data_IF_627830772487
#
_entry.id   IF_627830772487
#
_cell.length_a   1.000
_cell.length_b   1.000
_cell.length_c   1.000
_cell.angle_alpha   90.00
_cell.angle_beta   90.00
_cell.angle_gamma   90.00
#
_symmetry.space_group_name_H-M   'P 1'
#
loop_
_entity.id
_entity.type
_entity.pdbx_description
1 polymer ?
#
# COMPACT_ATOMS: atom_id res chain seq x y z
N UNK A 1 0.91 -22.56 13.39
CA UNK A 1 1.86 -21.22 12.77
C UNK A 1 0.48 -20.45 12.44
N UNK A 2 0.03 -19.30 12.10
CA UNK A 2 -0.99 -18.28 11.60
C UNK A 2 -0.14 -17.66 10.39
N UNK A 3 -1.28 -17.72 9.33
CA UNK A 3 -0.55 -16.75 8.02
C UNK A 3 -1.46 -15.62 7.78
N UNK A 4 -0.58 -14.78 7.84
CA UNK A 4 -1.50 -13.14 7.20
C UNK A 4 -1.22 -12.77 5.96
N UNK A 5 -2.51 -13.25 5.19
CA UNK A 5 -3.03 -12.67 3.91
C UNK A 5 -2.67 -11.25 3.60
N UNK A 6 -2.09 -10.88 2.86
CA UNK A 6 -2.68 -9.39 2.57
C UNK A 6 -2.04 -8.42 1.20
N UNK A 7 -1.91 -7.40 1.00
CA UNK A 7 -2.00 -7.25 -0.41
C UNK A 7 -0.18 -6.78 -0.77
N UNK A 8 -0.14 -7.48 -1.37
CA UNK A 8 1.79 -7.13 -2.38
C UNK A 8 1.98 -5.44 -2.97
N UNK A 9 3.37 -5.93 -3.65
CA UNK A 9 4.18 -6.54 -3.79
C UNK A 9 4.98 -6.49 -2.45
N UNK A 10 6.34 -6.79 -2.69
CA UNK A 10 6.69 -6.88 -0.84
C UNK A 10 7.36 -4.99 -0.47
N UNK A 11 7.02 -4.71 0.13
CA UNK A 11 7.56 -3.52 0.76
C UNK A 11 6.49 -2.50 1.12
N UNK A 12 5.20 -2.90 0.99
CA UNK A 12 3.82 -2.43 1.03
C UNK A 12 3.64 -1.70 2.34
N UNK A 13 3.20 -0.73 2.76
CA UNK A 13 2.19 -0.61 4.38
C UNK A 13 1.77 -2.06 4.91
N UNK A 14 0.69 -2.34 3.64
CA UNK A 14 0.26 -3.71 4.16
C UNK A 14 1.00 -4.91 4.72
N UNK A 15 2.19 -4.71 4.35
CA UNK A 15 3.30 -6.13 4.94
C UNK A 15 3.70 -6.19 6.04
N UNK A 16 4.53 -3.69 6.26
CA UNK A 16 4.63 -3.80 7.27
C UNK A 16 3.57 -3.93 8.53
N UNK A 17 2.30 -3.66 8.17
CA UNK A 17 1.18 -4.10 9.01
C UNK A 17 1.14 -5.27 9.74
N UNK A 18 1.09 -6.00 8.54
CA UNK A 18 1.02 -7.46 9.07
C UNK A 18 2.22 -8.27 9.76
N UNK A 19 3.52 -7.63 9.92
CA UNK A 19 4.82 -7.98 10.67
C UNK A 19 4.44 -7.54 11.69
N UNK A 20 4.01 -6.34 12.09
CA UNK A 20 3.35 -5.85 12.92
C UNK A 20 2.48 -6.44 13.96
N UNK A 21 1.28 -6.87 13.40
CA UNK A 21 -0.14 -7.25 14.12
C UNK A 21 0.84 -8.52 14.51
N UNK A 22 1.13 -9.19 14.20
CA UNK A 22 1.85 -10.84 14.65
C UNK A 22 2.79 -10.54 15.39
N UNK A 23 3.60 -9.29 15.24
CA UNK A 23 4.97 -9.16 16.56
C UNK A 23 3.78 -8.82 18.08
N UNK A 24 2.73 -8.12 17.64
CA UNK A 24 2.11 -7.24 18.72
C UNK A 24 1.05 -8.24 19.36
N UNK A 25 0.60 -9.53 18.89
CA UNK A 25 -0.19 -10.61 19.18
C UNK A 25 0.73 -12.05 19.62
N UNK A 26 1.76 -11.80 19.94
CA UNK A 26 2.93 -12.65 20.06
C UNK A 26 2.82 -14.13 19.22
N UNK A 27 2.59 -14.01 18.16
CA UNK A 27 1.91 -14.71 17.31
C UNK A 27 3.43 -15.10 16.71
N UNK A 28 3.81 -16.23 16.49
CA UNK A 28 4.60 -17.11 15.66
C UNK A 28 3.63 -17.42 14.05
N UNK A 29 3.99 -16.70 12.78
CA UNK A 29 3.29 -16.65 11.58
C UNK A 29 4.66 -16.27 10.32
N UNK A 30 3.43 -16.15 9.16
CA UNK A 30 4.48 -15.89 7.95
C UNK A 30 3.37 -14.82 7.16
N UNK A 31 3.87 -13.71 6.54
CA UNK A 31 3.31 -12.94 5.53
C UNK A 31 3.14 -13.64 4.49
N UNK A 32 1.83 -13.70 3.85
CA UNK A 32 1.99 -13.82 2.12
C UNK A 32 1.29 -12.70 1.24
N UNK A 33 2.09 -12.71 0.43
CA UNK A 33 1.56 -11.52 0.10
C UNK A 33 0.62 -11.71 -1.49
N UNK A 34 -0.42 -11.30 -1.97
CA UNK A 34 -1.21 -11.55 -2.93
C UNK A 34 -1.08 -10.09 -3.95
N UNK A 35 -1.74 -10.68 -5.03
CA UNK A 35 -1.91 -9.22 -6.18
C UNK A 35 -3.11 -8.52 -5.74
N UNK A 36 -4.26 -9.45 -5.16
CA UNK A 36 -5.79 -8.49 -4.47
C UNK A 36 -5.67 -8.88 -3.29
N UNK A 37 -6.30 -8.33 -2.35
CA UNK A 37 -7.26 -8.91 -1.26
C UNK A 37 -8.51 -9.88 -1.58
N UNK A 38 -9.43 -9.73 -2.53
CA UNK A 38 -9.82 -10.54 -3.13
C UNK A 38 -9.28 -12.07 -3.82
N UNK A 39 -7.83 -11.93 -3.78
CA UNK A 39 -7.51 -13.19 -4.32
C UNK A 39 -7.11 -13.58 -3.35
N UNK A 40 -6.95 -13.02 -2.27
CA UNK A 40 -5.78 -13.26 -0.92
C UNK A 40 -7.56 -14.36 0.31
N UNK A 41 -9.02 -13.51 -0.08
CA UNK A 41 -9.99 -14.29 0.84
C UNK A 41 -10.70 -15.16 -0.15
N UNK A 42 -10.02 -15.34 -1.68
CA UNK A 42 -10.51 -17.05 -2.23
C UNK A 42 -9.47 -17.47 -1.55
N UNK A 43 -8.41 -17.66 -1.51
CA UNK A 43 -7.13 -18.48 -1.43
C UNK A 43 -7.30 -18.76 0.24
N UNK A 44 -8.00 -18.23 1.23
CA UNK A 44 -8.22 -18.37 2.56
C UNK A 44 -9.61 -19.50 2.25
N UNK A 45 -10.78 -18.78 1.95
CA UNK A 45 -11.55 -19.89 1.71
C UNK A 45 -11.54 -21.45 1.26
N UNK A 46 -10.15 -21.63 0.36
CA UNK A 46 -10.14 -22.88 -0.36
C UNK A 46 -8.58 -23.88 0.52
N UNK A 47 -8.40 -23.31 1.83
CA UNK A 47 -8.08 -23.77 2.87
C UNK A 47 -8.14 -23.96 4.31
N UNK A 48 -7.16 -25.35 4.65
CA UNK A 48 -7.84 -25.49 5.88
C UNK A 48 -6.78 -24.83 6.48
N UNK A 49 -7.32 -23.60 7.68
CA UNK A 49 -6.24 -22.68 8.47
C UNK A 49 -6.81 -22.16 9.06
N UNK A 50 -6.30 -21.61 10.44
CA UNK A 50 -6.49 -20.49 11.05
C UNK A 50 -5.99 -19.06 10.52
N UNK A 51 -6.02 -18.71 9.32
CA UNK A 51 -5.52 -17.76 8.92
C UNK A 51 -5.91 -16.66 9.03
N UNK A 52 -5.48 -15.29 8.19
CA UNK A 52 -6.27 -14.10 9.03
C UNK A 52 -5.93 -12.85 7.17
N UNK A 53 -6.96 -12.27 7.37
CA UNK A 53 -6.72 -11.76 5.82
C UNK A 53 -6.22 -10.10 6.61
N UNK A 54 -5.42 -9.44 6.51
CA UNK A 54 -5.24 -8.00 6.53
C UNK A 54 -5.56 -7.05 5.59
N UNK A 55 -6.18 -6.28 5.44
CA UNK A 55 -6.78 -4.92 4.79
C UNK A 55 -6.53 -3.43 5.04
N UNK A 56 -5.95 -2.72 4.36
CA UNK A 56 -5.84 -1.11 4.68
C UNK A 56 -6.62 -0.91 4.54
N UNK A 57 -8.01 0.31 5.24
CA UNK A 57 -8.95 1.00 5.78
C UNK A 57 -9.18 2.00 4.44
N UNK A 58 -8.54 2.42 3.72
CA UNK A 58 -8.51 3.42 2.14
C UNK A 58 -8.09 2.53 1.12
N UNK A 59 -8.39 1.07 1.34
CA UNK A 59 -8.21 0.01 -0.04
C UNK A 59 -9.98 0.32 -0.76
N UNK A 60 -9.61 0.47 -1.66
CA UNK A 60 -10.54 0.94 -2.96
C UNK A 60 -12.12 -0.08 -2.55
N UNK A 61 -11.50 -1.10 -2.62
CA UNK A 61 -12.58 -2.35 -3.15
C UNK A 61 -13.30 -2.45 -1.50
N UNK A 62 -12.50 -2.06 -0.34
CA UNK A 62 -12.90 -3.15 0.95
C UNK A 62 -13.81 -3.11 1.38
N UNK A 63 -15.26 -2.31 0.79
CA UNK A 63 -16.56 -2.82 1.50
C UNK A 63 -16.71 -3.89 0.41
N UNK A 64 -16.32 -4.14 -0.66
CA UNK A 64 -17.02 -4.96 -1.84
C UNK A 64 -16.42 -6.21 -1.18
N UNK A 65 -15.22 -6.25 -0.52
CA UNK A 65 -13.90 -7.37 0.36
C UNK A 65 -14.82 -7.97 1.17
N UNK A 66 -15.46 -6.89 2.11
CA UNK A 66 -16.48 -7.10 3.36
C UNK A 66 -17.65 -8.14 3.15
N UNK A 67 -18.43 -7.27 2.04
CA UNK A 67 -19.69 -7.32 2.24
C UNK A 67 -20.11 -8.75 0.89
N UNK A 68 -18.95 -9.22 0.16
CA UNK A 68 -18.80 -10.03 -0.50
C UNK A 68 -18.71 -11.72 0.29
N UNK A 69 -18.22 -11.27 1.64
CA UNK A 69 -17.53 -12.68 2.32
C UNK A 69 -18.38 -12.37 3.67
N UNK A 70 -19.34 -12.10 3.89
CA UNK A 70 -20.08 -12.30 4.82
C UNK A 70 -20.66 -13.01 6.00
N UNK A 71 -20.39 -14.17 4.82
CA UNK A 71 -20.81 -15.61 5.43
C UNK A 71 -19.66 -16.55 6.10
N UNK A 72 -18.05 -15.80 5.30
CA UNK A 72 -17.46 -16.26 4.91
C UNK A 72 -16.20 -15.75 6.50
N UNK A 73 -15.98 -14.77 6.02
CA UNK A 73 -15.00 -13.94 6.89
C UNK A 73 -16.16 -12.49 8.48
N UNK A 74 -15.16 -12.79 8.93
CA UNK A 74 -15.22 -11.83 10.34
C UNK A 74 -14.37 -10.64 10.67
N UNK A 75 -14.67 -9.74 10.50
CA UNK A 75 -13.52 -8.64 11.13
C UNK A 75 -13.18 -9.24 12.29
N UNK A 76 -12.44 -9.14 12.99
CA UNK A 76 -11.59 -9.24 14.36
C UNK A 76 -11.01 -8.83 15.13
N UNK A 77 -10.16 -7.69 14.57
CA UNK A 77 -9.71 -6.50 15.24
C UNK A 77 -9.46 -5.51 14.26
N UNK A 78 -9.06 -4.50 14.88
CA UNK A 78 -8.74 -2.86 13.65
C UNK A 78 -7.35 -2.10 14.49
N UNK A 79 -6.21 -1.59 13.87
CA UNK A 79 -5.87 -1.33 14.74
C UNK A 79 -5.26 -0.11 13.66
N UNK A 80 -4.49 1.03 13.88
CA UNK A 80 -4.00 2.19 13.78
C UNK A 80 -2.50 2.10 13.86
N UNK A 81 -1.51 2.09 12.92
CA UNK A 81 -0.05 2.48 12.87
C UNK A 81 0.77 3.38 11.84
N UNK A 82 1.52 4.38 11.88
CA UNK A 82 2.41 4.61 11.02
C UNK A 82 2.46 4.11 9.65
N UNK A 83 2.57 4.63 8.66
CA UNK A 83 2.84 3.68 7.13
C UNK A 83 4.53 4.16 7.31
N UNK A 84 4.70 3.75 6.48
CA UNK A 84 6.41 4.34 5.60
C UNK A 84 6.12 6.00 5.48
N UNK A 85 6.81 6.60 5.20
CA UNK A 85 7.03 8.37 4.64
C UNK A 85 6.73 8.06 3.05
N UNK A 86 5.69 8.90 3.22
CA UNK A 86 5.14 9.46 1.71
C UNK A 86 5.87 10.18 1.32
N UNK A 87 6.47 10.08 -0.20
CA UNK A 87 7.54 10.69 -0.74
C UNK A 87 7.02 11.68 -2.22
N UNK A 88 7.42 12.65 -2.45
CA UNK A 88 7.38 13.11 -4.04
C UNK A 88 8.81 12.54 -4.45
N UNK A 89 9.04 11.75 -5.49
CA UNK A 89 10.63 11.14 -5.65
C UNK A 89 10.51 11.00 -7.22
N UNK A 90 11.85 11.77 -7.79
CA UNK A 90 12.11 11.34 -9.19
C UNK A 90 14.05 11.42 -9.57
N UNK A 91 14.19 11.80 -10.85
CA UNK A 91 15.36 11.70 -10.62
C UNK A 91 16.34 12.68 -10.60
N UNK A 92 16.15 13.77 -9.71
CA UNK A 92 16.53 14.90 -9.80
C UNK A 92 15.89 16.74 -10.41
N UNK A 93 15.10 16.14 -11.41
CA UNK A 93 14.97 17.24 -12.04
C UNK A 93 14.00 18.07 -10.86
N UNK A 94 14.08 19.48 -11.39
CA UNK A 94 12.90 20.62 -10.20
C UNK A 94 11.80 20.50 -10.64
N UNK A 95 10.81 20.68 -9.04
CA UNK A 95 9.20 20.15 -9.33
C UNK A 95 9.16 20.81 -10.67
N UNK A 96 9.43 22.17 -11.23
CA UNK A 96 8.84 22.81 -12.26
C UNK A 96 8.89 22.27 -13.40
N UNK A 97 10.03 21.13 -13.67
CA UNK A 97 10.28 20.97 -15.40
C UNK A 97 9.73 19.36 -15.23
N UNK A 98 8.60 19.41 -14.03
CA UNK A 98 7.96 18.08 -13.83
C UNK A 98 6.62 17.92 -14.83
N UNK A 99 6.54 16.82 -16.36
CA UNK A 99 5.45 17.07 -16.69
C UNK A 99 4.86 15.76 -16.59
N UNK A 100 5.16 14.80 -16.21
CA UNK A 100 4.01 13.52 -15.81
C UNK A 100 4.40 13.05 -14.57
N UNK A 101 3.49 12.61 -13.44
CA UNK A 101 3.65 12.10 -12.30
C UNK A 101 2.75 10.60 -12.03
N UNK A 102 3.67 9.49 -11.85
CA UNK A 102 2.83 8.55 -11.32
C UNK A 102 2.27 8.79 -9.98
N UNK A 103 1.07 7.91 -9.55
CA UNK A 103 0.69 7.68 -8.19
C UNK A 103 -0.06 6.29 -8.10
N UNK A 104 -0.70 6.08 -6.83
CA UNK A 104 -1.24 4.91 -6.41
C UNK A 104 -2.99 6.32 -6.30
N UNK A 105 -3.98 5.80 -6.49
CA UNK A 105 -5.22 6.42 -6.37
C UNK A 105 -4.79 7.58 -5.11
N UNK A 106 -4.80 6.95 -3.73
CA UNK A 106 -4.91 7.17 -2.24
C UNK A 106 -4.26 8.36 -2.37
N UNK A 107 -3.10 8.43 -2.54
CA UNK A 107 -2.00 9.48 -2.50
C UNK A 107 -2.01 10.75 -3.31
N UNK A 108 -2.64 10.85 -4.36
CA UNK A 108 -2.62 11.13 -5.46
C UNK A 108 -2.79 12.89 -4.94
N UNK A 109 -3.37 13.39 -4.29
CA UNK A 109 -3.70 14.76 -3.76
C UNK A 109 -2.61 15.31 -3.55
N UNK A 110 -1.34 14.96 -2.70
CA UNK A 110 -0.33 14.75 -2.35
C UNK A 110 0.75 15.74 -3.39
N UNK A 111 0.73 15.26 -4.80
CA UNK A 111 1.39 16.02 -5.63
C UNK A 111 1.14 17.38 -5.74
N UNK A 112 -0.13 18.07 -5.58
CA UNK A 112 -0.27 19.35 -5.14
C UNK A 112 0.13 20.28 -4.03
N UNK A 113 0.48 19.27 -3.21
CA UNK A 113 1.05 19.76 -2.04
C UNK A 113 3.20 20.23 -2.25
N UNK A 114 3.62 19.59 -3.69
CA UNK A 114 4.52 19.59 -3.98
C UNK A 114 4.74 21.22 -4.06
N UNK A 115 5.90 21.73 -3.18
CA UNK A 115 6.13 23.23 -3.56
C UNK A 115 6.86 23.64 -4.77
N UNK A 116 6.37 24.31 -5.34
CA UNK A 116 6.89 24.96 -6.95
C UNK A 116 6.86 23.66 -8.14
N UNK A 117 5.54 22.69 -7.76
CA UNK A 117 5.35 21.78 -9.14
C UNK A 117 4.61 22.36 -10.34
N UNK A 118 5.00 21.96 -11.04
CA UNK A 118 4.13 22.60 -12.63
C UNK A 118 2.60 21.79 -12.48
N UNK A 119 2.07 22.85 -12.51
CA UNK A 119 0.46 23.02 -13.00
C UNK A 119 -0.37 22.75 -13.67
N UNK A 120 0.64 22.38 -14.79
CA UNK A 120 0.05 22.01 -16.07
C UNK A 120 0.44 20.33 -16.27
N UNK A 121 1.01 19.31 -15.51
CA UNK A 121 1.26 18.04 -15.52
C UNK A 121 0.57 16.90 -15.48
N UNK A 122 0.29 16.04 -15.74
CA UNK A 122 -0.34 15.15 -15.98
C UNK A 122 0.01 14.08 -15.09
N UNK A 123 -0.84 13.12 -14.17
CA UNK A 123 -1.42 12.50 -13.33
C UNK A 123 -1.37 10.90 -14.44
N UNK A 124 -0.19 9.95 -13.94
CA UNK A 124 -0.58 8.50 -14.36
C UNK A 124 -1.20 7.73 -12.87
N UNK A 125 -2.15 7.01 -12.92
CA UNK A 125 -2.49 6.20 -11.34
C UNK A 125 -2.10 4.80 -11.98
N UNK A 126 -1.10 4.43 -10.74
CA UNK A 126 -0.79 2.74 -10.25
C UNK A 126 -1.45 2.37 -9.21
N UNK A 127 -1.25 0.91 -9.37
CA UNK A 127 -1.97 -0.41 -8.26
C UNK A 127 -1.26 -0.08 -7.11
N UNK A 128 0.00 0.48 -6.49
CA UNK A 128 0.52 0.32 -5.78
C UNK A 128 1.52 1.77 -5.85
N UNK A 129 1.95 2.08 -4.73
CA UNK A 129 2.74 3.10 -4.26
C UNK A 129 4.47 2.22 -4.71
N UNK A 130 4.59 1.57 -4.92
CA UNK A 130 6.03 0.24 -4.95
C UNK A 130 5.63 0.53 -6.48
N UNK A 131 4.37 0.23 -7.34
CA UNK A 131 4.60 0.70 -9.16
C UNK A 131 4.70 1.95 -9.10
N UNK A 132 4.55 3.07 -8.73
CA UNK A 132 4.63 4.23 -8.87
C UNK A 132 6.40 4.49 -9.07
N UNK A 133 6.94 3.93 -7.85
CA UNK A 133 8.18 4.41 -8.13
C UNK A 133 9.13 3.12 -8.99
N UNK A 134 8.70 1.79 -9.50
CA UNK A 134 9.36 1.37 -10.39
C UNK A 134 9.28 2.17 -11.95
N UNK A 135 8.10 2.56 -12.03
CA UNK A 135 7.67 3.21 -13.74
C UNK A 135 8.23 4.23 -13.79
N UNK A 136 8.65 5.23 -12.84
CA UNK A 136 8.95 6.57 -12.32
C UNK A 136 10.38 6.32 -12.81
N UNK A 137 11.23 4.34 -12.01
CA UNK A 137 12.69 4.57 -12.31
C UNK A 137 13.03 4.26 -14.02
N UNK A 138 11.90 3.31 -14.46
CA UNK A 138 11.47 3.10 -15.75
C UNK A 138 11.70 3.72 -16.55
N UNK A 139 11.54 5.61 -16.30
CA UNK A 139 10.75 6.63 -17.50
C UNK A 139 9.28 6.40 -18.04
N UNK A 140 9.06 5.52 -17.34
CA UNK A 140 7.28 5.84 -18.06
C UNK A 140 6.71 7.15 -17.15
N UNK A 141 7.35 7.75 -16.41
CA UNK A 141 6.64 9.26 -15.59
C UNK A 141 8.10 9.57 -15.34
N UNK A 142 8.11 10.93 -14.62
CA UNK A 142 8.95 12.08 -14.68
C UNK A 142 9.62 11.74 -13.14
N UNK A 143 8.18 11.74 -12.53
CA UNK A 143 8.40 11.47 -10.98
C UNK A 143 6.87 10.62 -10.65
N UNK A 144 7.14 10.54 -9.20
CA UNK A 144 5.91 9.84 -8.49
C UNK A 144 5.64 10.15 -6.85
N UNK A 145 4.68 9.97 -6.63
CA UNK A 145 4.12 9.97 -5.10
C UNK A 145 4.54 8.33 -5.19
N UNK A 146 4.91 7.92 -3.78
CA UNK A 146 5.73 6.71 -3.83
C UNK A 146 6.08 6.41 -2.15
N UNK A 147 6.29 5.95 -1.29
CA UNK A 147 6.99 5.64 0.27
C UNK A 147 8.38 5.58 -0.42
N UNK A 148 9.05 6.02 1.05
CA UNK A 148 10.67 6.31 0.69
C UNK A 148 11.63 4.64 0.36
N UNK A 149 10.42 3.67 1.13
CA UNK A 149 11.45 2.57 0.83
C UNK A 149 11.22 2.06 -0.56
N UNK A 150 10.25 2.28 -1.15
CA UNK A 150 10.06 2.34 -2.38
C UNK A 150 10.74 3.37 -3.71
N UNK A 151 11.09 4.23 -3.25
CA UNK A 151 12.04 5.09 -3.77
C UNK A 151 13.00 5.04 -3.88
N UNK A 152 13.70 4.57 -2.37
CA UNK A 152 15.54 4.16 -2.39
C UNK A 152 15.90 2.55 -3.03
N UNK A 153 14.52 1.82 -3.07
CA UNK A 153 14.72 0.83 -3.99
C UNK A 153 14.56 0.89 -5.44
N UNK A 154 14.51 1.70 -5.89
CA UNK A 154 14.14 2.03 -7.08
C UNK A 154 14.95 3.14 -7.23
N UNK A 155 15.94 4.21 -6.76
CA UNK A 155 16.89 4.36 -7.05
C UNK A 155 16.94 5.82 -6.99
N UNK A 156 15.68 6.50 -6.49
CA UNK A 156 14.90 7.46 -7.00
C UNK A 156 15.37 8.77 -5.69
N UNK A 157 15.73 9.99 -6.19
CA UNK A 157 15.98 11.04 -5.23
C UNK A 157 14.84 11.53 -4.91
N UNK A 158 14.25 11.96 -3.24
CA UNK A 158 13.57 12.18 -2.08
C UNK A 158 13.23 13.69 -2.75
N UNK A 159 12.39 14.67 -3.36
CA UNK A 159 12.36 15.71 -4.04
C UNK A 159 11.51 16.58 -2.85
N UNK A 160 10.33 15.63 -2.23
CA UNK A 160 9.46 16.29 -0.92
C UNK A 160 9.26 15.15 0.46
N UNK A 161 9.61 15.27 0.99
CA UNK A 161 8.94 14.14 2.12
C UNK A 161 7.79 15.19 3.13
N UNK A 162 6.19 13.63 2.52
CA UNK A 162 5.05 14.39 3.35
C UNK A 162 5.02 13.94 5.03
N UNK A 163 6.09 12.89 5.26
CA UNK A 163 6.12 11.90 6.51
C UNK A 163 4.98 10.89 6.16
N UNK A 164 5.02 10.13 7.42
CA UNK A 164 4.32 8.85 7.68
C UNK A 164 2.82 9.69 7.90
N UNK A 165 1.69 8.37 7.17
CA UNK A 165 0.15 8.79 7.21
C UNK A 165 -0.19 7.84 8.52
N UNK A 166 -0.86 8.08 9.81
CA UNK A 166 -1.78 7.27 10.37
C UNK A 166 -2.44 6.67 9.97
N UNK A 167 -2.47 5.55 9.27
CA UNK A 167 -3.05 4.40 8.71
C UNK A 167 -4.13 3.30 9.40
N UNK A 168 -5.37 2.99 9.22
CA UNK A 168 -6.13 1.89 9.79
C UNK A 168 -5.80 0.84 9.11
N UNK A 169 -5.14 -0.08 9.45
CA UNK A 169 -6.00 -1.47 9.49
C UNK A 169 -6.94 -2.45 9.71
N UNK A 170 -7.43 -3.54 8.91
CA UNK A 170 -8.74 -4.01 9.60
C UNK A 170 -7.75 -5.92 9.69
N UNK A 171 -8.45 -6.87 10.13
CA UNK A 171 -8.06 -8.25 10.69
C UNK A 171 -9.49 -8.75 10.17
N UNK A 172 -9.12 -9.96 9.40
CA UNK A 172 -10.47 -10.84 8.87
C UNK A 172 -10.30 -12.13 9.64
N UNK A 173 -11.35 -12.73 10.19
CA UNK A 173 -10.56 -14.29 10.13
C UNK A 173 -12.06 -15.09 9.46
N UNK A 174 -11.51 -16.14 9.33
CA UNK A 174 -12.68 -17.30 9.11
C UNK A 174 -14.19 -17.27 9.90
N UNK A 175 -15.19 -17.48 9.67
CA UNK A 175 -16.14 -17.83 10.56
C UNK A 175 -16.06 -19.18 11.02
N UNK A 176 -16.13 -19.97 11.67
CA UNK A 176 -16.04 -21.25 12.17
C UNK A 176 -17.75 -21.59 11.77
#
# INVERSE_FOLDING_TARGET
MITVHTLGPAGTNCEKAAHLWLKNNGHRGEVKLHQTLEDAAKYMNDTDGADILLGCIVYPQLHHLVFKNLSHLKLIDCFVMDTHNMVFAGKGQKPGEIRTVGSHPAPQDLIRQVPGINTQLSIRLFNSNSEAARQCAANAVDACISTDISANRCGLTVLADFGPVPMGFSIHAKIA
#
